data_IF_742521480329
#
_entry.id   IF_742521480329
#
_cell.length_a   1.000
_cell.length_b   1.000
_cell.length_c   1.000
_cell.angle_alpha   90.00
_cell.angle_beta   90.00
_cell.angle_gamma   90.00
#
_symmetry.space_group_name_H-M   'P 1'
#
loop_
_entity.id
_entity.type
_entity.pdbx_description
1 polymer ?
#
# COMPACT_ATOMS: atom_id res chain seq x y z
N UNK A 1 14.03 -16.54 -23.11
CA UNK A 1 12.44 -15.94 -22.36
C UNK A 1 12.32 -16.03 -20.61
N UNK A 2 12.26 -17.61 -20.14
CA UNK A 2 12.08 -17.96 -18.90
C UNK A 2 13.54 -16.91 -17.98
N UNK A 3 14.78 -17.55 -18.07
CA UNK A 3 15.59 -16.63 -17.63
C UNK A 3 15.40 -15.25 -17.55
N UNK A 4 15.32 -14.62 -18.20
CA UNK A 4 15.37 -13.19 -18.64
C UNK A 4 13.94 -12.33 -16.96
N UNK A 5 13.23 -13.31 -17.45
CA UNK A 5 12.11 -12.81 -16.36
C UNK A 5 12.39 -13.34 -15.26
N UNK A 6 12.78 -14.41 -15.15
CA UNK A 6 12.82 -14.74 -13.68
C UNK A 6 14.04 -13.40 -13.31
N UNK A 7 15.73 -13.03 -13.48
CA UNK A 7 16.34 -12.01 -13.48
C UNK A 7 15.51 -10.64 -13.04
N UNK A 8 14.21 -10.34 -14.11
CA UNK A 8 13.94 -9.45 -14.11
C UNK A 8 13.07 -9.13 -12.93
N UNK A 9 12.67 -10.68 -12.54
CA UNK A 9 11.44 -10.64 -11.56
C UNK A 9 11.54 -10.80 -10.05
N UNK A 10 13.27 -10.34 -9.93
CA UNK A 10 14.25 -10.40 -8.72
C UNK A 10 14.28 -9.14 -8.39
N UNK A 11 14.35 -8.12 -9.53
CA UNK A 11 14.72 -6.99 -9.67
C UNK A 11 13.59 -6.01 -9.00
N UNK A 12 11.84 -6.45 -9.07
CA UNK A 12 10.94 -5.38 -8.79
C UNK A 12 10.77 -5.07 -7.07
N UNK A 13 11.25 -6.70 -6.11
CA UNK A 13 11.05 -6.63 -4.97
C UNK A 13 12.08 -5.56 -4.15
N UNK A 14 13.43 -5.45 -4.60
CA UNK A 14 14.26 -4.97 -4.54
C UNK A 14 14.18 -3.44 -4.34
N UNK A 15 13.47 -2.96 -5.77
CA UNK A 15 13.30 -1.67 -6.07
C UNK A 15 12.10 -0.75 -5.00
N UNK A 16 11.17 -1.96 -5.05
CA UNK A 16 10.51 -1.55 -3.71
C UNK A 16 10.58 -1.33 -2.53
N UNK A 17 11.76 -2.14 -2.24
CA UNK A 17 12.06 -1.81 -0.94
C UNK A 17 13.20 -0.65 -0.80
N UNK A 18 14.32 -0.38 -1.63
CA UNK A 18 15.03 0.48 -1.85
C UNK A 18 13.84 1.87 -1.51
N UNK A 19 13.38 1.96 -2.49
CA UNK A 19 12.19 3.29 -2.14
C UNK A 19 12.00 3.61 -1.28
N UNK A 20 11.24 2.37 -0.24
CA UNK A 20 10.80 2.76 1.16
C UNK A 20 12.11 3.47 1.91
N UNK A 21 13.02 2.33 1.63
CA UNK A 21 14.74 2.62 2.99
C UNK A 21 14.69 4.19 2.59
N UNK A 22 14.67 4.85 1.16
CA UNK A 22 15.08 6.41 0.76
C UNK A 22 14.41 7.47 1.28
N UNK A 23 13.00 7.26 1.08
CA UNK A 23 11.99 7.91 2.28
C UNK A 23 12.49 7.70 3.25
N UNK A 24 11.95 6.86 4.29
CA UNK A 24 12.60 6.81 5.78
C UNK A 24 13.64 7.73 5.87
N UNK A 25 15.19 7.59 5.26
CA UNK A 25 16.32 8.18 5.80
C UNK A 25 16.37 9.44 4.98
N UNK A 26 15.63 9.70 4.03
CA UNK A 26 16.21 10.69 3.42
C UNK A 26 15.30 12.09 3.28
N UNK A 27 13.61 11.78 4.21
CA UNK A 27 13.15 12.43 4.29
C UNK A 27 12.35 12.75 5.81
N UNK A 28 12.27 13.73 6.21
CA UNK A 28 11.18 14.13 7.65
C UNK A 28 10.08 13.46 8.25
N UNK A 29 9.89 13.39 8.90
CA UNK A 29 8.72 12.87 9.49
C UNK A 29 7.49 13.62 8.92
N UNK A 30 7.04 14.81 8.69
CA UNK A 30 6.12 15.39 8.45
C UNK A 30 5.86 15.84 6.80
N UNK A 31 6.77 15.17 6.16
CA UNK A 31 6.93 15.16 4.35
C UNK A 31 7.18 13.36 4.06
N UNK A 32 7.26 12.29 4.86
CA UNK A 32 7.70 11.10 4.66
C UNK A 32 6.23 10.47 3.62
N UNK A 33 5.11 10.58 4.00
CA UNK A 33 4.26 10.10 3.08
C UNK A 33 3.93 10.51 1.69
N UNK A 34 4.34 11.82 1.82
CA UNK A 34 4.05 12.64 0.71
C UNK A 34 5.55 12.27 -0.30
N UNK A 35 6.76 12.24 -0.02
CA UNK A 35 8.35 12.28 -0.35
C UNK A 35 8.17 10.46 -0.70
N UNK A 36 7.55 9.30 0.24
CA UNK A 36 7.40 8.04 -0.41
C UNK A 36 6.57 7.79 -1.34
N UNK A 37 5.65 8.87 -1.50
CA UNK A 37 4.54 8.16 -2.57
C UNK A 37 5.09 8.91 -4.30
N UNK A 38 5.89 9.87 -4.30
CA UNK A 38 6.89 10.73 -5.21
C UNK A 38 7.99 9.50 -5.64
N UNK A 39 8.59 8.93 -4.49
CA UNK A 39 9.72 8.02 -4.41
C UNK A 39 9.12 6.80 -5.39
N UNK A 40 8.14 5.92 -4.83
CA UNK A 40 6.89 4.94 -4.99
C UNK A 40 6.65 5.04 -6.55
N UNK A 41 6.11 6.07 -7.25
CA UNK A 41 5.90 6.28 -8.72
C UNK A 41 6.29 5.92 -9.72
N UNK A 42 5.26 5.16 -10.21
CA UNK A 42 6.52 3.87 -11.53
C UNK A 42 6.25 5.08 -12.64
N UNK A 43 6.93 6.13 -13.02
CA UNK A 43 7.33 7.45 -13.91
C UNK A 43 7.30 6.66 -14.78
N UNK A 44 8.74 5.66 -15.32
CA UNK A 44 8.87 4.84 -15.82
C UNK A 44 7.90 4.04 -16.67
N UNK A 45 6.94 2.90 -16.04
CA UNK A 45 6.33 2.57 -16.55
C UNK A 45 5.40 3.03 -16.98
N UNK A 46 5.18 4.57 -16.45
CA UNK A 46 4.02 5.17 -17.24
C UNK A 46 3.78 5.36 -18.27
N UNK A 47 5.39 6.53 -18.43
CA UNK A 47 6.21 6.78 -19.68
C UNK A 47 6.09 5.30 -21.11
N UNK A 48 6.62 4.47 -20.42
CA UNK A 48 6.68 3.56 -21.44
C UNK A 48 5.29 2.73 -21.85
N UNK A 49 4.59 2.80 -21.03
CA UNK A 49 3.19 2.47 -21.34
C UNK A 49 2.03 3.34 -22.72
N UNK A 50 2.99 4.41 -22.80
CA UNK A 50 2.45 5.64 -24.21
C UNK A 50 3.15 5.15 -25.43
N UNK A 51 4.61 4.67 -24.52
CA UNK A 51 6.09 5.16 -26.00
C UNK A 51 5.81 3.96 -26.47
N UNK A 52 5.76 2.67 -25.88
CA UNK A 52 6.39 1.24 -26.46
C UNK A 52 5.40 1.07 -27.71
N UNK A 53 4.11 1.35 -27.63
CA UNK A 53 2.78 1.29 -28.77
C UNK A 53 3.91 1.81 -29.93
N UNK A 54 3.71 2.96 -29.49
CA UNK A 54 4.51 3.75 -30.45
C UNK A 54 5.52 3.66 -31.60
N UNK A 55 6.31 2.30 -30.59
CA UNK A 55 7.76 2.33 -31.48
C UNK A 55 7.34 0.29 -31.88
N UNK A 56 6.72 0.14 -31.25
CA UNK A 56 6.91 -1.34 -31.46
C UNK A 56 5.35 -1.70 -32.67
N UNK A 57 5.30 -0.72 -33.46
CA UNK A 57 3.87 -1.00 -34.56
C UNK A 57 4.32 -2.71 -35.12
N UNK A 58 4.98 -3.10 -34.86
CA UNK A 58 5.44 -4.56 -35.83
C UNK A 58 6.13 -5.58 -35.09
N UNK A 59 6.22 -6.87 -35.03
CA UNK A 59 6.97 -7.75 -34.45
C UNK A 59 8.44 -7.30 -34.54
N UNK A 60 9.27 -6.72 -35.35
CA UNK A 60 10.40 -6.71 -36.05
C UNK A 60 10.72 -5.59 -35.48
N UNK A 61 9.94 -4.77 -34.54
CA UNK A 61 10.20 -3.72 -34.10
C UNK A 61 10.44 -3.62 -32.57
N UNK A 62 9.73 -4.89 -31.53
CA UNK A 62 10.02 -5.19 -30.75
C UNK A 62 10.76 -5.15 -29.72
N UNK A 63 12.21 -5.76 -30.87
CA UNK A 63 13.32 -6.07 -30.05
C UNK A 63 14.45 -4.45 -29.99
N UNK A 64 13.93 -3.83 -31.12
CA UNK A 64 14.45 -2.84 -31.16
C UNK A 64 14.03 -1.30 -30.12
N UNK A 65 12.71 -1.49 -29.45
CA UNK A 65 11.83 -1.01 -28.34
C UNK A 65 12.55 -1.48 -27.24
N UNK A 66 12.68 -3.03 -26.70
CA UNK A 66 13.39 -3.42 -25.87
C UNK A 66 14.90 -2.72 -25.52
N UNK A 67 15.48 -2.74 -26.88
CA UNK A 67 17.23 -1.81 -26.89
C UNK A 67 16.92 -0.76 -26.51
N UNK A 68 15.45 -0.24 -26.37
CA UNK A 68 15.89 1.35 -26.15
C UNK A 68 15.40 1.38 -24.63
N UNK A 69 14.47 0.62 -24.38
CA UNK A 69 14.46 0.01 -22.57
C UNK A 69 15.54 -0.06 -21.95
N UNK A 70 15.65 -0.90 -22.36
CA UNK A 70 17.57 -1.31 -21.89
C UNK A 70 18.60 -0.17 -21.29
N UNK A 71 18.48 0.32 -22.75
CA UNK A 71 19.69 2.12 -22.83
C UNK A 71 19.33 2.88 -21.59
N UNK A 72 17.25 3.39 -21.74
CA UNK A 72 17.59 4.09 -20.67
C UNK A 72 17.48 3.31 -19.41
N UNK A 73 17.52 2.57 -19.14
CA UNK A 73 17.53 1.83 -17.51
C UNK A 73 18.86 1.71 -17.17
N UNK A 74 19.79 1.67 -18.67
CA UNK A 74 21.42 1.87 -17.98
C UNK A 74 21.62 3.21 -17.47
N UNK A 75 21.26 4.00 -18.39
CA UNK A 75 21.34 5.73 -18.37
C UNK A 75 20.79 5.88 -17.08
N UNK A 76 19.87 5.96 -16.30
CA UNK A 76 19.21 6.17 -15.37
C UNK A 76 19.96 5.73 -13.76
N UNK A 77 21.10 4.20 -14.07
CA UNK A 77 21.75 3.71 -13.12
C UNK A 77 22.97 4.29 -12.59
N UNK A 78 23.14 5.10 -13.90
CA UNK A 78 24.49 5.86 -13.96
C UNK A 78 24.93 6.81 -12.67
N UNK A 79 23.53 7.74 -12.62
CA UNK A 79 23.57 8.98 -11.12
C UNK A 79 23.71 8.16 -10.01
N UNK A 80 23.19 6.77 -10.09
CA UNK A 80 22.86 6.16 -8.52
C UNK A 80 24.05 5.64 -8.27
N UNK A 81 25.39 5.58 -9.15
CA UNK A 81 26.85 5.32 -8.80
C UNK A 81 27.24 6.66 -7.70
N UNK A 82 26.64 7.38 -8.14
CA UNK A 82 27.22 8.90 -7.16
C UNK A 82 26.74 9.06 -6.23
N UNK A 83 25.37 8.36 -5.97
CA UNK A 83 24.56 9.11 -4.90
C UNK A 83 24.98 8.51 -3.09
N UNK A 84 25.58 9.32 -2.58
CA UNK A 84 26.25 9.21 -0.88
C UNK A 84 25.27 8.32 -0.32
N UNK A 85 25.33 7.21 0.44
CA UNK A 85 24.74 6.13 0.79
C UNK A 85 23.66 6.89 2.09
N UNK A 86 24.52 8.24 2.22
CA UNK A 86 23.44 8.73 3.76
C UNK A 86 23.11 9.94 3.43
N UNK A 87 21.89 11.23 3.54
CA UNK A 87 21.79 12.76 3.48
C UNK A 87 23.36 13.20 4.38
N UNK A 88 23.66 14.42 3.85
CA UNK A 88 24.71 15.11 5.13
C UNK A 88 24.61 15.45 5.99
N UNK A 89 23.29 15.83 6.43
CA UNK A 89 22.23 15.78 7.08
C UNK A 89 21.45 14.82 7.32
N UNK A 90 21.78 14.18 8.99
CA UNK A 90 20.84 12.99 9.07
C UNK A 90 19.10 13.75 9.49
N UNK A 91 18.34 12.81 9.57
CA UNK A 91 16.51 13.72 9.80
C UNK A 91 17.10 13.51 11.74
N UNK A 92 16.41 14.56 12.24
CA UNK A 92 16.87 14.65 13.56
C UNK A 92 16.12 14.03 14.65
N UNK A 93 15.63 12.88 14.09
CA UNK A 93 15.02 11.70 15.18
C UNK A 93 15.74 10.73 15.16
N UNK A 94 16.59 10.20 15.63
CA UNK A 94 16.88 8.37 15.56
C UNK A 94 15.93 8.35 16.81
N UNK A 95 15.45 7.24 16.87
CA UNK A 95 14.36 6.15 17.25
C UNK A 95 15.41 6.10 18.83
N UNK A 96 14.43 6.92 20.28
CA UNK A 96 14.98 6.57 21.12
C UNK A 96 14.76 5.05 22.00
N UNK A 97 14.53 3.91 21.51
CA UNK A 97 14.14 2.39 21.61
C UNK A 97 14.85 1.66 20.68
N UNK A 98 15.43 0.84 20.70
CA UNK A 98 17.05 -0.10 20.43
C UNK A 98 15.38 -1.12 19.54
N UNK A 99 15.51 -1.18 18.30
CA UNK A 99 14.58 -1.43 17.02
C UNK A 99 15.09 -2.84 17.18
N UNK A 100 13.72 -3.94 16.84
CA UNK A 100 14.48 -5.50 17.27
C UNK A 100 14.75 -5.97 15.82
N UNK A 101 15.77 -7.14 16.21
CA UNK A 101 16.73 -7.30 15.09
C UNK A 101 15.48 -8.08 13.70
N UNK A 102 16.48 -7.94 13.06
CA UNK A 102 15.14 -8.10 11.76
C UNK A 102 13.93 -9.81 11.75
N UNK A 103 14.59 -10.50 11.96
CA UNK A 103 13.77 -11.62 12.33
C UNK A 103 13.33 -12.04 13.60
N UNK A 104 13.54 -11.40 14.42
CA UNK A 104 12.64 -10.87 16.24
C UNK A 104 11.43 -10.03 15.70
N UNK A 105 11.87 -8.99 14.81
CA UNK A 105 10.79 -8.45 14.58
C UNK A 105 10.12 -8.61 13.32
N UNK A 106 10.44 -9.77 12.27
CA UNK A 106 9.21 -10.52 12.24
C UNK A 106 8.11 -11.22 12.64
N UNK A 107 8.89 -11.63 13.65
CA UNK A 107 8.25 -12.89 14.49
C UNK A 107 7.34 -12.62 15.37
N UNK A 108 7.07 -10.91 15.46
CA UNK A 108 6.08 -10.29 16.26
C UNK A 108 4.96 -9.50 15.40
N UNK A 109 5.67 -9.04 13.90
CA UNK A 109 4.72 -8.57 13.34
C UNK A 109 3.88 -9.69 12.97
N UNK A 110 4.57 -11.21 12.89
CA UNK A 110 3.22 -12.32 12.37
C UNK A 110 2.41 -12.30 12.87
N UNK A 111 2.57 -12.60 14.54
CA UNK A 111 1.50 -12.60 15.20
C UNK A 111 0.71 -11.23 15.99
N UNK A 112 0.77 -10.64 14.98
CA UNK A 112 -0.14 -9.35 15.34
C UNK A 112 -1.29 -9.10 14.35
N UNK A 113 -2.69 -9.78 14.88
CA UNK A 113 -3.89 -9.94 14.10
C UNK A 113 -4.13 -8.59 13.39
N UNK A 114 -3.80 -7.46 13.61
CA UNK A 114 -4.29 -6.24 12.86
C UNK A 114 -3.94 -6.18 12.09
N UNK A 115 -2.50 -6.00 12.16
CA UNK A 115 -1.13 -6.44 10.48
C UNK A 115 -1.65 -7.19 9.74
N UNK A 116 -2.44 -8.63 9.90
CA UNK A 116 -2.76 -9.63 9.46
C UNK A 116 -4.23 -9.07 8.34
N UNK A 117 -4.68 -8.19 9.05
CA UNK A 117 -6.03 -7.63 8.33
C UNK A 117 -5.63 -7.07 7.42
N UNK A 118 -4.44 -5.76 7.67
CA UNK A 118 -4.25 -5.13 7.02
C UNK A 118 -3.42 -5.69 5.72
N UNK A 119 -2.51 -6.47 5.37
CA UNK A 119 -2.44 -7.35 4.48
C UNK A 119 -3.58 -8.13 3.90
N UNK A 120 -4.50 -8.81 4.48
CA UNK A 120 -5.52 -8.94 3.22
C UNK A 120 -6.03 -8.04 2.96
N UNK A 121 -6.21 -6.59 3.56
CA UNK A 121 -6.81 -5.88 2.93
C UNK A 121 -6.13 -5.31 1.75
N UNK A 122 -4.69 -4.72 1.87
CA UNK A 122 -3.76 -4.16 0.66
C UNK A 122 -3.48 -5.30 -0.15
N UNK A 123 -3.50 -7.04 0.15
CA UNK A 123 -3.47 -8.18 -1.07
C UNK A 123 -4.07 -8.02 -1.72
N UNK A 124 -5.70 -7.86 -1.27
CA UNK A 124 -6.91 -7.99 -2.32
C UNK A 124 -7.14 -6.78 -2.76
N UNK A 125 -6.21 -5.36 -2.45
CA UNK A 125 -6.84 -4.22 -3.39
C UNK A 125 -5.49 -4.13 -4.23
N UNK A 126 -4.21 -4.49 -4.20
CA UNK A 126 -3.25 -4.58 -4.89
C UNK A 126 -3.52 -5.64 -6.11
N UNK A 127 -3.72 -7.12 -5.76
CA UNK A 127 -4.23 -7.86 -6.18
C UNK A 127 -4.96 -7.86 -6.98
N UNK A 128 -6.09 -7.24 -6.72
CA UNK A 128 -7.61 -7.30 -7.51
C UNK A 128 -6.70 -5.99 -9.08
N UNK A 129 -6.10 -5.42 -8.56
CA UNK A 129 -5.36 -4.22 -9.68
C UNK A 129 -4.58 -5.38 -11.00
N UNK A 130 -3.23 -6.17 -10.09
CA UNK A 130 -2.73 -6.88 -10.83
C UNK A 130 -3.50 -7.72 -11.62
N UNK A 131 -4.58 -8.62 -11.33
CA UNK A 131 -5.04 -9.52 -11.74
C UNK A 131 -6.52 -8.73 -13.09
N UNK A 132 -6.68 -7.68 -12.89
CA UNK A 132 -6.87 -6.38 -13.64
C UNK A 132 -6.22 -6.06 -14.90
N UNK A 133 -4.97 -5.98 -14.11
CA UNK A 133 -4.79 -5.58 -15.48
C UNK A 133 -3.65 -7.01 -16.60
N UNK A 134 -3.53 -7.86 -15.86
CA UNK A 134 -3.30 -9.13 -16.61
C UNK A 134 -4.47 -9.78 -17.51
N UNK A 135 -5.60 -9.43 -17.21
CA UNK A 135 -6.75 -10.33 -17.94
C UNK A 135 -8.00 -9.14 -18.33
N UNK A 136 -7.55 -7.59 -18.27
CA UNK A 136 -8.30 -6.61 -18.81
C UNK A 136 -8.82 -7.03 -20.39
N UNK A 137 -7.92 -7.27 -20.86
CA UNK A 137 -7.75 -7.01 -22.60
C UNK A 137 -8.95 -8.46 -23.20
N UNK A 138 -8.33 -9.71 -21.87
CA UNK A 138 -9.77 -10.84 -21.86
C UNK A 138 -10.87 -10.24 -21.77
N UNK A 139 -10.94 -9.80 -20.91
CA UNK A 139 -12.35 -9.33 -20.41
C UNK A 139 -13.51 -8.60 -21.11
N UNK A 140 -12.33 -7.68 -22.19
CA UNK A 140 -12.94 -6.57 -22.91
C UNK A 140 -12.94 -7.24 -24.57
N UNK A 141 -12.26 -7.97 -24.73
CA UNK A 141 -12.26 -8.10 -26.12
C UNK A 141 -13.41 -9.57 -26.67
N UNK A 142 -13.90 -10.12 -25.90
CA UNK A 142 -15.33 -10.84 -25.97
C UNK A 142 -16.16 -10.17 -26.57
N UNK A 143 -16.30 -8.86 -26.24
CA UNK A 143 -17.44 -7.96 -26.34
C UNK A 143 -17.08 -6.92 -27.51
N UNK A 144 -16.03 -7.36 -28.01
CA UNK A 144 -15.66 -6.22 -29.40
C UNK A 144 -14.51 -5.37 -29.72
N UNK A 145 -14.43 -4.75 -28.36
CA UNK A 145 -13.54 -3.82 -28.14
C UNK A 145 -11.78 -4.33 -28.71
N UNK A 146 -11.14 -3.66 -29.43
CA UNK A 146 -10.31 -3.34 -29.66
C UNK A 146 -9.05 -3.87 -29.23
N UNK A 147 -8.14 -4.40 -28.96
CA UNK A 147 -6.55 -4.52 -28.63
C UNK A 147 -6.25 -2.85 -27.99
N UNK A 148 -6.28 -1.90 -29.03
CA UNK A 148 -5.99 -0.54 -28.98
C UNK A 148 -6.75 0.10 -28.15
N UNK A 149 -7.83 0.04 -27.90
CA UNK A 149 -8.79 0.65 -27.00
C UNK A 149 -8.48 0.40 -25.74
N UNK A 150 -8.76 -1.42 -25.49
CA UNK A 150 -8.21 -2.03 -24.38
C UNK A 150 -7.17 -1.23 -23.94
N UNK A 151 -5.42 -1.30 -24.85
CA UNK A 151 -4.46 -0.46 -24.36
C UNK A 151 -4.64 0.69 -23.94
N UNK A 152 -5.39 1.47 -24.36
CA UNK A 152 -5.38 3.04 -24.60
C UNK A 152 -6.84 3.02 -22.49
N UNK A 153 -7.69 1.82 -21.93
CA UNK A 153 -7.95 2.09 -21.53
C UNK A 153 -7.10 1.60 -19.95
N UNK A 154 -6.85 0.46 -19.90
CA UNK A 154 -5.55 0.49 -18.75
C UNK A 154 -4.14 1.82 -18.95
N UNK A 155 -4.18 2.72 -20.25
CA UNK A 155 -3.38 3.54 -19.57
C UNK A 155 -3.82 4.47 -19.27
N UNK A 156 -4.91 5.27 -19.54
CA UNK A 156 -5.79 5.72 -19.11
C UNK A 156 -6.07 5.49 -17.61
N UNK A 157 -6.31 4.36 -17.30
CA UNK A 157 -6.38 3.55 -15.58
C UNK A 157 -5.29 4.40 -15.05
N UNK A 158 -4.04 3.62 -15.26
CA UNK A 158 -2.39 4.06 -15.20
C UNK A 158 -2.41 5.55 -14.35
N UNK A 159 -2.69 6.57 -15.10
CA UNK A 159 -2.40 7.55 -15.14
C UNK A 159 -3.79 7.97 -13.83
N UNK A 160 -4.29 7.66 -13.89
CA UNK A 160 -5.43 7.46 -12.84
C UNK A 160 -5.24 6.95 -11.08
N UNK A 161 -4.72 6.15 -11.26
CA UNK A 161 -3.71 5.39 -10.44
C UNK A 161 -2.74 6.34 -9.82
N UNK A 162 -1.85 6.62 -10.63
CA UNK A 162 -0.73 7.69 -10.04
C UNK A 162 -1.13 9.36 -9.44
N UNK A 163 -2.30 9.61 -10.26
CA UNK A 163 -3.23 10.53 -9.29
C UNK A 163 -3.47 10.03 -8.10
N UNK A 164 -4.10 9.00 -7.83
CA UNK A 164 -4.98 8.21 -6.91
C UNK A 164 -3.61 8.70 -5.54
N UNK A 165 -2.86 7.81 -6.00
CA UNK A 165 -1.65 7.45 -5.04
C UNK A 165 -1.18 9.36 -4.89
N UNK A 166 -0.66 10.21 -5.75
CA UNK A 166 -0.41 11.43 -5.56
C UNK A 166 -1.03 12.28 -4.59
N UNK A 167 -2.36 12.18 -4.97
CA UNK A 167 -3.54 13.07 -4.12
C UNK A 167 -3.84 12.42 -2.21
N UNK A 168 -3.55 11.18 -2.69
CA UNK A 168 -3.56 10.76 -0.84
C UNK A 168 -2.52 11.12 -0.04
N UNK A 169 -0.86 11.41 -0.17
CA UNK A 169 -0.12 11.46 0.35
C UNK A 169 -0.41 12.81 1.60
N UNK A 170 -0.48 13.88 0.67
CA UNK A 170 -1.01 15.50 0.88
C UNK A 170 -1.96 15.50 2.02
N UNK A 171 -2.88 14.65 1.56
CA UNK A 171 -4.51 14.53 2.57
C UNK A 171 -4.13 13.60 3.50
N UNK A 172 -3.26 12.29 3.49
CA UNK A 172 -3.30 11.93 4.93
C UNK A 172 -2.20 12.23 5.80
N UNK A 173 -0.96 13.24 5.03
CA UNK A 173 -0.50 14.49 5.93
C UNK A 173 -1.05 15.07 6.80
N UNK A 174 -1.76 16.08 6.08
CA UNK A 174 -3.02 16.79 6.47
C UNK A 174 -3.64 16.59 7.98
N UNK A 175 -4.21 15.64 7.35
CA UNK A 175 -5.46 14.78 8.12
C UNK A 175 -5.30 13.89 9.41
N UNK A 176 -4.66 13.28 9.27
CA UNK A 176 -3.82 12.09 9.65
C UNK A 176 -5.39 11.17 10.42
N UNK A 177 -6.37 10.63 9.29
CA UNK A 177 -7.23 10.20 9.52
C UNK A 177 -7.26 8.95 8.90
N UNK A 178 -6.03 7.83 9.16
CA UNK A 178 -6.42 6.94 7.67
C UNK A 178 -7.17 6.30 8.09
N UNK A 179 -8.08 5.82 8.96
CA UNK A 179 -8.97 4.72 9.10
C UNK A 179 -10.21 5.26 8.89
N UNK A 180 -10.18 6.75 8.72
CA UNK A 180 -11.19 7.17 7.94
C UNK A 180 -11.25 6.89 6.50
N UNK A 181 -9.90 7.79 5.92
CA UNK A 181 -9.99 6.98 4.40
C UNK A 181 -9.47 5.80 4.01
N UNK A 182 -9.57 5.16 4.77
CA UNK A 182 -9.67 3.55 4.50
C UNK A 182 -11.06 2.92 4.33
N UNK A 183 -11.84 3.42 5.45
CA UNK A 183 -13.98 3.18 5.43
C UNK A 183 -14.18 3.81 4.38
N UNK A 184 -13.75 5.00 3.41
CA UNK A 184 -14.25 6.01 2.75
C UNK A 184 -14.05 5.40 1.10
N UNK A 185 -12.81 5.08 1.54
CA UNK A 185 -12.33 4.65 -0.26
C UNK A 185 -12.54 3.39 -0.62
N UNK A 186 -12.69 2.18 0.39
CA UNK A 186 -13.45 0.92 -0.40
C UNK A 186 -14.40 0.52 -0.57
N UNK A 187 -15.54 1.23 -0.14
CA UNK A 187 -17.04 1.29 -0.59
C UNK A 187 -17.21 1.85 -2.12
N UNK A 188 -16.49 3.27 -2.21
CA UNK A 188 -15.92 3.70 -3.82
C UNK A 188 -15.28 2.75 -4.56
N UNK A 189 -14.43 1.89 -3.87
CA UNK A 189 -13.64 1.00 -5.40
C UNK A 189 -14.32 -0.21 -5.67
N UNK A 190 -15.42 -0.52 -4.59
CA UNK A 190 -16.51 -1.57 -4.64
C UNK A 190 -17.77 -1.04 -5.40
N UNK A 191 -18.30 -0.20 -5.38
CA UNK A 191 -19.03 0.31 -6.79
C UNK A 191 -18.37 0.56 -7.67
N UNK A 192 -17.25 0.70 -8.15
CA UNK A 192 -16.76 0.82 -9.28
C UNK A 192 -16.51 -1.01 -9.99
N UNK A 193 -16.09 -1.76 -9.37
CA UNK A 193 -16.14 -3.11 -9.95
C UNK A 193 -17.51 -3.63 -10.15
N UNK A 194 -18.62 -3.31 -9.48
CA UNK A 194 -19.61 -3.90 -9.23
C UNK A 194 -20.19 -3.18 -11.32
N UNK A 195 -19.56 -1.17 -10.85
CA UNK A 195 -20.55 -0.90 -12.29
C UNK A 195 -19.63 -1.47 -13.40
N UNK A 196 -17.94 -2.27 -13.28
CA UNK A 196 -17.89 -3.03 -14.75
C UNK A 196 -18.90 -3.92 -15.50
N UNK A 197 -18.99 -4.63 -14.11
CA UNK A 197 -20.45 -5.99 -14.55
C UNK A 197 -21.15 -5.46 -15.68
N UNK A 198 -22.08 -4.08 -15.60
CA UNK A 198 -23.17 -3.65 -16.17
C UNK A 198 -22.42 -2.88 -17.73
N UNK A 199 -21.29 -2.45 -17.39
CA UNK A 199 -21.03 -1.13 -18.53
C UNK A 199 -20.14 -2.03 -19.44
N UNK A 200 -19.06 -2.96 -19.56
CA UNK A 200 -18.39 -3.79 -20.09
C UNK A 200 -19.37 -4.43 -21.41
N UNK A 201 -20.61 -4.72 -21.04
CA UNK A 201 -21.53 -5.17 -21.88
C UNK A 201 -22.10 -4.68 -22.80
N UNK A 202 -22.14 -3.32 -22.64
CA UNK A 202 -22.91 -1.78 -22.84
C UNK A 202 -22.79 -1.16 -24.51
N UNK A 203 -21.23 -1.74 -24.83
CA UNK A 203 -20.54 -1.15 -25.87
C UNK A 203 -19.64 0.27 -25.91
N UNK A 204 -20.11 1.00 -25.06
CA UNK A 204 -19.43 2.25 -24.83
C UNK A 204 -18.33 2.18 -24.06
N UNK A 205 -17.17 2.73 -25.02
CA UNK A 205 -15.74 2.67 -24.72
C UNK A 205 -15.57 4.21 -23.32
N UNK A 206 -16.34 5.19 -23.79
CA UNK A 206 -16.10 6.46 -22.86
C UNK A 206 -16.61 5.56 -21.37
N UNK A 207 -17.51 5.24 -21.41
CA UNK A 207 -17.91 4.67 -19.92
C UNK A 207 -17.17 3.71 -19.16
N UNK A 208 -16.46 2.70 -20.20
CA UNK A 208 -15.40 1.87 -19.31
C UNK A 208 -14.18 2.35 -19.06
N UNK A 209 -13.76 3.54 -19.75
CA UNK A 209 -12.78 4.30 -19.88
C UNK A 209 -12.93 5.10 -18.40
N UNK A 210 -14.01 5.64 -18.18
CA UNK A 210 -14.38 6.94 -17.17
C UNK A 210 -14.42 5.73 -15.76
N UNK A 211 -15.48 4.71 -15.64
CA UNK A 211 -14.71 3.80 -14.51
C UNK A 211 -13.94 2.88 -14.29
N UNK A 212 -12.80 2.63 -15.23
CA UNK A 212 -11.88 2.45 -15.01
C UNK A 212 -11.08 3.25 -14.81
N UNK A 213 -10.70 4.57 -14.83
CA UNK A 213 -9.90 5.51 -14.36
C UNK A 213 -10.79 6.03 -12.93
N UNK A 214 -11.85 5.51 -12.68
CA UNK A 214 -12.36 5.94 -10.89
C UNK A 214 -11.76 4.66 -10.07
N UNK A 215 -12.11 3.76 -10.88
CA UNK A 215 -11.57 2.34 -10.04
C UNK A 215 -10.49 2.19 -9.69
N UNK A 216 -9.38 2.91 -11.15
CA UNK A 216 -7.69 2.31 -10.63
C UNK A 216 -7.45 3.58 -9.29
N UNK A 217 -7.78 4.53 -9.72
CA UNK A 217 -7.55 6.02 -8.38
C UNK A 217 -8.07 5.92 -7.46
N UNK A 218 -9.38 4.98 -6.78
CA UNK A 218 -9.55 4.75 -5.91
C UNK A 218 -8.38 3.69 -5.22
N UNK A 219 -8.64 2.65 -6.18
CA UNK A 219 -7.67 1.43 -5.53
C UNK A 219 -5.88 2.26 -5.08
N UNK A 220 -5.57 3.02 -6.03
CA UNK A 220 -4.32 3.35 -5.69
C UNK A 220 -4.02 4.44 -4.87
N UNK A 221 -4.83 5.03 -4.35
CA UNK A 221 -5.36 6.12 -3.00
C UNK A 221 -5.78 4.96 -2.12
N UNK A 222 -6.12 4.07 -1.56
CA UNK A 222 -6.21 3.30 -0.79
C UNK A 222 -4.37 2.56 -0.21
N UNK A 223 -3.90 2.33 -1.30
CA UNK A 223 -2.37 1.85 -1.36
C UNK A 223 -1.64 2.57 -0.18
N UNK A 224 -1.09 3.83 -0.06
CA UNK A 224 -0.63 4.74 0.77
C UNK A 224 -1.24 5.02 2.02
N UNK A 225 -2.62 4.58 2.42
CA UNK A 225 -3.70 4.44 3.67
C UNK A 225 -3.25 3.26 4.34
N UNK A 226 -3.19 2.33 3.41
CA UNK A 226 -2.84 0.60 4.23
C UNK A 226 -1.53 0.78 4.59
N UNK A 227 -0.42 1.33 3.89
CA UNK A 227 0.93 1.50 3.96
C UNK A 227 1.04 1.95 5.41
N UNK A 228 0.68 3.22 5.38
CA UNK A 228 0.72 4.07 6.52
C UNK A 228 -0.09 3.18 7.84
N UNK A 229 -0.90 2.99 7.27
CA UNK A 229 -1.72 1.96 9.12
C UNK A 229 -1.17 0.69 9.31
N UNK A 230 -0.36 0.00 8.30
CA UNK A 230 0.93 -0.91 8.39
C UNK A 230 1.60 -0.67 9.38
N UNK A 231 2.74 0.66 9.04
CA UNK A 231 3.65 1.42 9.70
C UNK A 231 3.25 1.30 11.33
N UNK A 232 2.10 1.94 11.62
CA UNK A 232 1.52 2.52 12.85
C UNK A 232 1.27 1.54 13.52
N UNK A 233 0.59 0.11 12.69
CA UNK A 233 -0.29 -0.93 13.80
C UNK A 233 1.65 -1.91 14.38
N UNK A 234 2.34 -1.87 13.33
CA UNK A 234 3.75 -2.21 13.24
C UNK A 234 4.71 -1.75 14.24
N UNK A 235 4.55 -0.85 15.06
CA UNK A 235 5.34 -0.02 15.72
C UNK A 235 6.07 -0.58 17.08
N UNK A 236 7.03 -0.86 17.43
CA UNK A 236 8.04 -0.47 16.91
C UNK A 236 9.29 -1.32 16.04
N UNK A 237 8.70 -1.67 14.92
CA UNK A 237 9.19 -2.60 14.00
C UNK A 237 9.67 -1.89 13.03
N UNK A 238 10.90 -1.76 12.18
CA UNK A 238 11.40 -1.05 11.40
C UNK A 238 10.06 -1.24 10.43
N UNK A 239 10.08 0.31 9.70
CA UNK A 239 9.29 0.11 8.36
C UNK A 239 9.21 -0.46 7.59
N UNK A 240 10.51 -0.28 6.84
CA UNK A 240 10.77 -1.06 5.69
C UNK A 240 9.93 -2.83 5.63
N UNK A 241 10.18 -3.64 6.94
CA UNK A 241 9.65 -4.83 6.95
C UNK A 241 8.75 -5.19 6.75
N UNK A 242 7.45 -4.34 7.89
CA UNK A 242 6.30 -3.89 7.85
C UNK A 242 5.92 -3.82 6.04
N UNK A 243 6.42 -3.14 5.20
CA UNK A 243 6.07 -3.08 3.98
C UNK A 243 6.63 -3.77 2.73
N UNK A 244 7.67 -4.55 3.30
CA UNK A 244 7.92 -5.54 2.53
C UNK A 244 7.09 -6.52 2.14
N UNK A 245 6.67 -7.03 4.03
CA UNK A 245 5.62 -8.09 3.71
C UNK A 245 4.04 -7.75 2.80
N UNK A 246 3.58 -6.69 3.31
CA UNK A 246 2.53 -6.25 2.53
C UNK A 246 2.68 -6.04 0.77
N UNK A 247 3.78 -5.93 0.34
CA UNK A 247 3.93 -5.97 -0.93
C UNK A 247 4.25 -7.12 -1.31
N UNK A 248 4.91 -8.23 -0.71
CA UNK A 248 5.06 -9.75 -1.20
C UNK A 248 4.00 -10.45 -0.89
N UNK A 249 3.25 -10.16 -0.20
CA UNK A 249 1.59 -11.11 0.35
C UNK A 249 0.79 -10.30 -0.60
N UNK A 250 0.49 -9.01 -1.21
CA UNK A 250 -0.37 -8.54 -2.32
C UNK A 250 0.27 -9.13 -3.22
N UNK A 251 1.42 -9.37 -3.98
CA UNK A 251 1.73 -10.23 -5.18
C UNK A 251 1.39 -11.52 -5.27
N UNK A 252 1.46 -12.66 -4.45
CA UNK A 252 0.77 -13.32 -4.03
C UNK A 252 -0.08 -13.44 -4.28
N UNK A 253 -1.59 -12.56 -3.36
CA UNK A 253 -2.70 -12.40 -3.62
C UNK A 253 -2.98 -12.42 -5.05
N UNK A 254 -2.44 -11.50 -5.64
CA UNK A 254 -2.52 -11.30 -7.44
C UNK A 254 -2.14 -12.21 -8.24
N UNK A 255 -1.14 -12.96 -8.13
CA UNK A 255 -1.49 -14.17 -8.70
C UNK A 255 -1.66 -15.29 -8.66
N UNK A 256 -2.78 -15.36 -7.30
CA UNK A 256 -3.64 -16.20 -7.21
C UNK A 256 -4.71 -15.85 -7.48
N UNK A 257 -5.29 -14.43 -7.76
CA UNK A 257 -6.51 -13.97 -8.38
C UNK A 257 -6.10 -13.89 -9.59
N UNK A 258 -5.35 -13.66 -10.56
CA UNK A 258 -5.40 -14.38 -12.24
C UNK A 258 -5.39 -15.52 -12.25
N UNK A 259 -4.75 -16.69 -11.69
CA UNK A 259 -5.80 -18.25 -12.06
C UNK A 259 -6.99 -18.55 -11.83
N UNK A 260 -7.30 -17.90 -10.40
CA UNK A 260 -8.95 -18.42 -10.40
C UNK A 260 -9.45 -17.48 -11.19
N UNK A 261 -9.25 -16.32 -11.43
CA UNK A 261 -10.22 -15.39 -12.55
C UNK A 261 -10.07 -16.08 -13.69
N UNK A 262 -9.02 -16.46 -14.49
CA UNK A 262 -8.45 -16.93 -15.78
C UNK A 262 -9.34 -18.50 -16.01
N UNK A 263 -9.70 -18.93 -15.01
CA UNK A 263 -10.66 -20.73 -14.89
C UNK A 263 -11.92 -20.42 -15.29
N UNK A 264 -12.63 -19.06 -14.56
CA UNK A 264 -14.24 -18.35 -14.79
C UNK A 264 -14.06 -17.75 -16.29
N UNK A 265 -13.43 -18.13 -17.23
CA UNK A 265 -13.34 -17.85 -18.64
C UNK A 265 -14.34 -18.88 -19.33
N UNK A 266 -15.39 -17.94 -19.80
CA UNK A 266 -16.62 -19.29 -20.24
C UNK A 266 -16.55 -19.87 -21.50
N UNK A 267 -15.83 -20.60 -22.16
CA UNK A 267 -15.58 -21.20 -23.28
C UNK A 267 -16.81 -21.48 -23.98
N UNK A 268 -18.05 -21.39 -23.54
CA UNK A 268 -19.51 -21.55 -24.13
C UNK A 268 -20.49 -20.12 -24.33
N UNK A 269 -19.91 -19.38 -23.18
CA UNK A 269 -20.60 -17.92 -23.09
C UNK A 269 -20.85 -17.20 -24.12
N UNK A 270 -22.20 -16.68 -24.13
CA UNK A 270 -22.41 -15.61 -25.44
C UNK A 270 -22.20 -14.35 -24.73
N UNK A 271 -20.88 -13.70 -25.10
CA UNK A 271 -20.19 -13.50 -26.11
C UNK A 271 -19.02 -14.83 -25.85
N UNK A 272 -18.51 -15.52 -27.31
CA UNK A 272 -17.81 -16.61 -26.69
C UNK A 272 -16.33 -16.27 -26.09
N UNK A 273 -16.08 -17.02 -24.97
CA UNK A 273 -14.83 -16.68 -24.24
C UNK A 273 -15.23 -15.69 -23.28
N UNK A 274 -16.31 -15.10 -22.90
CA UNK A 274 -16.81 -14.31 -21.69
C UNK A 274 -16.00 -14.21 -20.68
N UNK A 275 -15.53 -13.06 -19.41
CA UNK A 275 -15.32 -13.17 -18.60
C UNK A 275 -16.02 -12.92 -17.61
N UNK A 276 -17.42 -13.13 -17.54
CA UNK A 276 -18.29 -12.60 -17.25
C UNK A 276 -18.82 -12.73 -15.53
N UNK A 277 -18.36 -14.46 -15.42
CA UNK A 277 -18.12 -14.83 -13.50
C UNK A 277 -17.16 -14.51 -12.85
N UNK A 278 -15.82 -13.97 -14.02
CA UNK A 278 -14.78 -13.49 -13.20
C UNK A 278 -15.06 -12.02 -12.92
N UNK A 279 -15.66 -11.58 -13.63
CA UNK A 279 -16.19 -10.18 -13.16
C UNK A 279 -16.86 -10.01 -11.98
N UNK A 280 -18.29 -10.95 -11.62
CA UNK A 280 -18.84 -10.94 -10.45
C UNK A 280 -17.82 -11.38 -9.36
N UNK A 281 -16.92 -12.35 -9.64
CA UNK A 281 -15.80 -12.96 -8.35
C UNK A 281 -15.46 -11.75 -8.24
N UNK A 282 -14.82 -10.72 -8.59
CA UNK A 282 -13.68 -9.71 -8.83
C UNK A 282 -14.88 -8.59 -8.42
N UNK A 283 -15.62 -8.25 -8.09
CA UNK A 283 -16.86 -7.51 -7.83
C UNK A 283 -17.20 -8.02 -6.15
N UNK A 284 -17.59 -9.50 -5.71
CA UNK A 284 -17.70 -10.16 -4.50
C UNK A 284 -16.33 -10.25 -3.89
N UNK A 285 -15.26 -10.21 -4.34
CA UNK A 285 -13.69 -9.74 -3.62
C UNK A 285 -13.39 -8.64 -2.85
N UNK A 286 -13.86 -6.93 -4.23
CA UNK A 286 -13.80 -6.07 -3.91
C UNK A 286 -14.93 -5.49 -2.54
N UNK A 287 -15.70 -6.42 -2.52
CA UNK A 287 -16.94 -6.46 -1.69
C UNK A 287 -15.95 -7.44 0.34
N UNK A 288 -15.80 -8.28 0.05
CA UNK A 288 -15.05 -8.62 1.54
C UNK A 288 -14.10 -7.88 1.39
N UNK A 289 -13.19 -7.05 0.33
CA UNK A 289 -12.46 -6.34 0.76
C UNK A 289 -12.70 -4.83 1.93
N UNK A 290 -14.04 -4.09 1.19
CA UNK A 290 -14.75 -3.18 1.76
C UNK A 290 -14.76 -4.12 3.17
N UNK A 291 -15.40 -5.49 3.72
CA UNK A 291 -16.01 -5.52 4.71
C UNK A 291 -14.67 -5.68 5.72
N UNK A 292 -14.03 -6.47 5.11
CA UNK A 292 -12.84 -6.20 6.10
C UNK A 292 -11.83 -5.09 6.26
N UNK A 293 -11.94 -3.29 5.76
CA UNK A 293 -12.21 -2.57 5.81
C UNK A 293 -13.15 -1.77 6.47
N UNK A 294 -13.72 -2.05 6.64
CA UNK A 294 -14.89 -1.83 7.99
C UNK A 294 -15.05 -2.30 9.33
N UNK A 295 -14.52 -3.76 9.27
CA UNK A 295 -13.97 -4.51 10.60
C UNK A 295 -12.13 -4.01 10.99
N UNK A 296 -11.58 -2.87 10.37
CA UNK A 296 -10.61 -2.72 10.83
C UNK A 296 -10.76 -1.56 11.86
N UNK A 297 -10.35 -1.75 12.97
CA UNK A 297 -10.36 -0.60 14.54
C UNK A 297 -9.03 -0.95 14.61
N UNK A 298 -7.84 -1.16 14.27
CA UNK A 298 -6.43 -0.94 14.92
C UNK A 298 -5.89 -0.20 15.76
N UNK A 299 -5.28 0.11 17.01
CA UNK A 299 -5.13 1.20 17.71
C UNK A 299 -3.33 1.21 17.07
N UNK A 300 -3.54 2.65 17.08
CA UNK A 300 -2.47 3.76 16.60
C UNK A 300 -0.83 3.79 17.08
N UNK A 301 -0.68 2.69 17.59
CA UNK A 301 0.66 2.55 18.17
C UNK A 301 1.89 3.89 18.23
N UNK A 302 2.18 4.19 16.77
CA UNK A 302 3.06 4.82 16.87
C UNK A 302 2.91 6.56 17.11
N UNK A 303 1.64 6.93 16.94
CA UNK A 303 0.80 8.51 16.95
C UNK A 303 0.80 8.18 18.72
N UNK A 304 0.18 7.20 19.37
CA UNK A 304 0.47 7.35 20.91
C UNK A 304 1.87 7.13 21.84
N UNK A 305 2.52 6.66 21.04
CA UNK A 305 4.41 6.84 21.36
C UNK A 305 4.75 8.22 21.16
N UNK A 306 4.37 8.84 19.73
CA UNK A 306 4.82 10.03 19.64
C UNK A 306 4.28 11.05 20.86
N UNK A 307 3.68 10.88 21.01
CA UNK A 307 2.18 12.07 22.27
C UNK A 307 2.60 11.49 23.62
N UNK A 308 3.28 10.62 23.81
CA UNK A 308 4.23 9.97 25.30
C UNK A 308 5.38 10.75 24.98
N UNK A 309 5.71 10.61 24.03
CA UNK A 309 7.40 11.47 24.24
C UNK A 309 7.27 13.31 24.31
N UNK A 310 6.22 13.71 23.82
CA UNK A 310 5.95 15.30 23.97
C UNK A 310 5.75 15.75 25.29
N UNK A 311 4.55 14.87 26.00
CA UNK A 311 4.00 14.79 27.18
C UNK A 311 5.34 14.82 27.92
N UNK A 312 5.94 16.00 28.67
CA UNK A 312 7.09 15.92 30.03
C UNK A 312 7.17 14.94 30.91
N UNK A 313 8.25 13.70 30.64
CA UNK A 313 8.14 12.83 31.67
C UNK A 313 7.82 13.64 33.08
N UNK A 314 6.70 13.06 33.83
CA UNK A 314 6.84 13.19 35.27
C UNK A 314 7.95 13.10 35.86
N UNK A 315 8.92 14.23 36.21
CA UNK A 315 10.18 14.37 36.69
C UNK A 315 10.18 13.01 37.96
N UNK A 316 11.24 12.02 38.20
CA UNK A 316 11.83 11.23 39.10
C UNK A 316 11.22 11.79 40.80
N UNK A 317 9.92 11.44 40.99
CA UNK A 317 9.81 11.91 42.37
C UNK A 317 11.17 12.09 43.17
N UNK A 318 11.51 13.60 43.73
CA UNK A 318 12.20 13.86 44.13
C UNK A 318 12.28 13.01 45.50
N UNK A 319 13.53 12.86 46.07
CA UNK A 319 13.60 12.17 47.58
C UNK A 319 12.89 12.68 48.70
N UNK A 320 12.65 13.75 48.68
CA UNK A 320 12.31 14.69 49.27
C UNK A 320 10.60 14.81 49.55
N UNK A 321 9.99 14.23 48.09
CA UNK A 321 8.44 13.57 48.08
C UNK A 321 8.12 12.53 48.31
N UNK A 322 8.89 11.62 48.16
CA UNK A 322 8.78 10.10 48.48
C UNK A 322 8.83 10.26 50.19
N UNK A 323 9.75 10.81 50.91
CA UNK A 323 9.90 11.18 52.40
C UNK A 323 8.42 12.02 52.91
N UNK A 324 7.84 13.00 52.15
CA UNK A 324 6.54 13.55 52.61
C UNK A 324 5.28 12.45 52.55
N UNK A 325 5.02 12.13 51.58
CA UNK A 325 4.34 11.15 51.09
C UNK A 325 4.65 10.13 52.57
N UNK A 326 5.24 9.47 52.90
CA UNK A 326 5.86 8.09 53.88
C UNK A 326 5.02 9.17 54.88
N UNK A 327 5.87 10.26 55.42
CA UNK A 327 5.39 10.70 56.76
C UNK A 327 3.81 11.26 56.87
N UNK A 328 2.98 11.76 55.76
CA UNK A 328 1.76 11.83 55.68
C UNK A 328 1.11 10.00 55.90
N UNK A 329 1.31 9.40 55.55
CA UNK A 329 1.09 7.84 55.43
C UNK A 329 1.20 7.05 56.99
N UNK A 330 2.26 7.60 57.81
CA UNK A 330 2.48 7.36 59.18
C UNK A 330 1.74 7.72 60.12
N UNK A 331 1.53 9.12 60.19
CA UNK A 331 0.26 9.82 60.64
C UNK A 331 -1.02 9.38 60.46
N UNK A 332 -1.10 9.20 59.39
CA UNK A 332 -2.39 8.76 58.81
C UNK A 332 -2.90 7.25 59.64
N UNK A 333 -1.83 6.77 59.59
CA UNK A 333 -2.10 5.09 60.36
C UNK A 333 -1.94 5.57 62.59
N UNK A 334 -1.11 6.39 62.36
CA UNK A 334 -0.86 6.53 64.17
C UNK A 334 -2.53 7.14 64.95
N UNK A 335 -3.15 8.26 63.88
CA UNK A 335 -4.25 8.23 64.03
C UNK A 335 -5.57 7.70 63.96
N UNK A 336 -5.28 6.56 62.95
CA UNK A 336 -6.69 5.22 62.78
C UNK A 336 -6.44 4.68 63.90
N UNK A 337 -5.22 4.17 64.89
CA UNK A 337 -4.53 3.52 65.61
C UNK A 337 -5.38 4.16 67.03
N UNK A 338 -5.32 4.93 66.98
CA UNK A 338 -5.81 5.92 68.60
C UNK A 338 -6.98 5.68 68.69
N UNK A 339 -7.56 5.76 67.23
CA UNK A 339 -8.88 5.77 67.12
C UNK A 339 -10.00 4.81 67.32
N UNK A 340 -9.09 3.42 66.77
CA UNK A 340 -9.49 2.15 67.48
C UNK A 340 -9.67 1.49 68.99
N UNK A 341 -8.29 2.23 69.95
CA UNK A 341 -8.41 1.71 71.00
C UNK A 341 -9.85 2.84 72.12
N UNK A 342 -10.57 2.89 71.61
CA UNK A 342 -11.73 4.33 72.27
C UNK A 342 -13.41 3.63 71.61
N UNK A 343 -13.29 2.37 70.79
CA UNK A 343 -14.40 1.77 71.29
C UNK A 343 -14.60 0.59 72.12
#
# INVERSE_FOLDING_TARGET
MVIGQAIASVGIPLSLNIMTKVATVWFTPNLRATAGMLVAANYGGIIAMFFVPCIATGEDKIEFALIIIAVLCTITLVPHIFLPARPAKAPLVEPSEARPSLLRGTAVLLKNGHFWILCAVHGINVGLSVAWGGLFNQAVTPYGYSNEESGNIVAVGMVAGALGCFVAGPILDATKRHILFLKLMAPLMCSTYVALIFIINRGSLAAILYVNALNQFFLSFMVPVVIELGVEVSYPIAESISTSILWQFSQLIGFILILVMDNFRDEKGIPHNNMFKALIFQACTAGVCMLLCFAYNGRMKRSDAEKSEILPQKPPMTHRELSYGQESTETLAITNEKNAEKV
#
